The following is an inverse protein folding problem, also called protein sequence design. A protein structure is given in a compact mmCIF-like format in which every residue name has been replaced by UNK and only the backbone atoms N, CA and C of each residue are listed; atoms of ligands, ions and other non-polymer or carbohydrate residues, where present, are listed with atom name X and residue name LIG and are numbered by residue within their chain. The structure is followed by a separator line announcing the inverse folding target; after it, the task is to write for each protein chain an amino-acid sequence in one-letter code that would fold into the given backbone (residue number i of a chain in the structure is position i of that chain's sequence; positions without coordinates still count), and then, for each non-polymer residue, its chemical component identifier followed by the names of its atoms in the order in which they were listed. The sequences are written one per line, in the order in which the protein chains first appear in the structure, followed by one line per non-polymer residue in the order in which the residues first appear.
data_IF_710807369148
#
_entry.id   IF_710807369148
#
_cell.length_a   1.000
_cell.length_b   1.000
_cell.length_c   1.000
_cell.angle_alpha   90.00
_cell.angle_beta   90.00
_cell.angle_gamma   90.00
#
_symmetry.space_group_name_H-M   'P 1'
#
loop_
_entity.id
_entity.type
_entity.pdbx_description
1 polymer ?
#
# COMPACT_ATOMS: atom_id res chain seq x y z
N UNK A 1 4.01 -9.16 -17.57
CA UNK A 1 4.72 -10.24 -16.61
C UNK A 1 5.62 -9.44 -15.17
N UNK A 2 5.84 -10.05 -14.40
CA UNK A 2 6.87 -9.65 -13.16
C UNK A 2 8.18 -10.04 -13.66
N UNK A 3 9.54 -9.32 -13.79
CA UNK A 3 10.66 -9.87 -14.11
C UNK A 3 11.02 -9.72 -12.77
N UNK A 4 11.86 -11.30 -12.17
CA UNK A 4 12.05 -11.07 -10.89
C UNK A 4 13.64 -11.52 -11.08
N UNK A 5 14.16 -11.59 -12.74
CA UNK A 5 15.70 -11.39 -13.02
C UNK A 5 16.30 -10.33 -12.72
N UNK A 6 15.27 -9.39 -13.15
CA UNK A 6 15.38 -7.63 -12.95
C UNK A 6 15.31 -7.31 -11.66
N UNK A 7 14.76 -8.17 -10.26
CA UNK A 7 14.45 -7.80 -9.50
C UNK A 7 15.00 -8.92 -8.38
N UNK A 8 15.85 -8.98 -8.18
CA UNK A 8 16.63 -10.04 -7.41
C UNK A 8 16.69 -9.88 -6.12
N UNK A 9 15.71 -8.49 -5.32
CA UNK A 9 15.85 -8.37 -4.09
C UNK A 9 14.51 -9.07 -3.40
N UNK A 10 13.95 -9.64 -4.34
CA UNK A 10 12.30 -10.24 -3.88
C UNK A 10 12.54 -11.46 -3.75
N UNK A 11 12.13 -12.52 -2.60
CA UNK A 11 12.60 -13.89 -2.12
C UNK A 11 10.75 -14.15 -3.00
N UNK A 12 11.20 -15.07 -4.42
CA UNK A 12 10.18 -15.27 -4.94
C UNK A 12 9.28 -16.59 -4.49
N UNK A 13 9.91 -17.39 -3.20
CA UNK A 13 8.81 -18.07 -2.61
C UNK A 13 7.98 -16.63 -1.76
N UNK A 14 8.10 -16.15 -1.28
CA UNK A 14 7.51 -15.53 -0.56
C UNK A 14 6.32 -14.67 -1.45
N UNK A 15 6.86 -14.37 -2.96
CA UNK A 15 5.29 -13.87 -4.20
C UNK A 15 4.90 -15.26 -4.35
N UNK A 16 5.33 -16.35 -4.58
CA UNK A 16 4.53 -17.50 -4.71
C UNK A 16 3.21 -17.81 -3.91
N UNK A 17 3.92 -18.00 -2.74
CA UNK A 17 3.06 -17.93 -1.13
C UNK A 17 1.97 -16.77 -1.28
N UNK A 18 2.31 -15.75 -1.67
CA UNK A 18 1.06 -14.11 -1.63
C UNK A 18 0.68 -14.91 -2.52
N UNK A 19 0.83 -15.27 -3.75
CA UNK A 19 -0.13 -15.61 -5.23
C UNK A 19 -1.07 -16.73 -4.70
N UNK A 20 -0.85 -17.23 -3.71
CA UNK A 20 -1.80 -18.42 -3.40
C UNK A 20 -3.15 -18.13 -1.95
N UNK A 21 -3.37 -16.30 -2.11
CA UNK A 21 -4.13 -15.85 -1.74
C UNK A 21 -3.79 -16.15 -0.18
N UNK A 22 -3.30 -16.81 0.84
CA UNK A 22 -3.78 -17.27 2.03
C UNK A 22 -3.98 -16.37 2.77
N UNK A 23 -3.04 -14.84 2.42
CA UNK A 23 -2.69 -13.50 3.54
C UNK A 23 -4.35 -13.27 3.66
N UNK A 24 -4.99 -13.26 2.32
CA UNK A 24 -6.31 -12.61 2.56
C UNK A 24 -7.31 -13.80 3.38
N UNK A 25 -7.41 -15.07 3.31
CA UNK A 25 -7.80 -16.02 4.62
C UNK A 25 -7.73 -15.73 6.07
N UNK A 26 -6.40 -15.58 5.94
CA UNK A 26 -6.30 -14.99 7.59
C UNK A 26 -6.36 -13.80 8.31
N UNK A 27 -6.71 -13.01 7.23
CA UNK A 27 -6.47 -11.79 7.49
C UNK A 27 -5.75 -10.94 7.74
N UNK A 28 -4.38 -10.73 6.69
CA UNK A 28 -3.21 -10.40 7.22
C UNK A 28 -3.18 -9.71 5.80
N UNK A 29 -1.64 -8.84 6.40
CA UNK A 29 -1.85 -7.24 5.75
C UNK A 29 -0.42 -7.65 4.63
N UNK A 30 -0.32 -7.29 3.66
CA UNK A 30 0.93 -7.32 2.57
C UNK A 30 1.67 -5.59 2.89
N UNK A 31 2.53 -5.23 3.00
CA UNK A 31 3.37 -4.02 3.09
C UNK A 31 4.73 -4.29 1.87
N UNK A 32 4.54 -3.64 0.99
CA UNK A 32 5.23 -3.21 0.00
C UNK A 32 6.31 -1.75 -0.14
N UNK A 33 7.73 -1.75 0.59
CA UNK A 33 8.33 -0.92 0.51
C UNK A 33 9.69 -0.91 -0.38
N UNK A 34 10.23 0.32 -0.83
CA UNK A 34 11.27 0.76 -1.61
C UNK A 34 11.41 1.81 -2.39
N UNK A 35 11.77 2.12 -3.19
CA UNK A 35 12.02 3.76 -3.85
C UNK A 35 11.12 3.61 -5.13
N UNK A 36 10.84 4.46 -5.08
CA UNK A 36 10.36 4.99 -7.06
C UNK A 36 10.21 4.19 -7.46
N UNK A 37 9.66 3.35 -8.56
CA UNK A 37 9.83 2.86 -9.62
C UNK A 37 10.18 1.42 -9.72
N UNK A 38 10.52 0.82 -8.48
CA UNK A 38 10.53 -0.86 -8.79
C UNK A 38 9.81 -1.92 -8.41
N UNK A 39 8.52 -1.36 -8.94
CA UNK A 39 7.25 -2.11 -8.94
C UNK A 39 6.53 -2.57 -7.84
N UNK A 40 6.56 -1.27 -6.89
CA UNK A 40 5.64 -1.90 -5.59
C UNK A 40 3.87 -2.05 -5.96
N UNK A 41 3.49 -0.65 -6.85
CA UNK A 41 2.66 -0.59 -7.29
C UNK A 41 2.07 -1.98 -7.92
N UNK A 42 2.68 -2.18 -8.52
CA UNK A 42 2.53 -3.48 -9.95
C UNK A 42 2.56 -5.04 -9.50
N UNK A 43 3.32 -5.06 -7.98
CA UNK A 43 2.80 -6.25 -7.21
C UNK A 43 1.85 -6.14 -6.74
N UNK A 44 1.21 -5.23 -6.18
CA UNK A 44 -0.01 -5.24 -5.58
C UNK A 44 -1.08 -5.01 -5.71
N UNK A 45 -1.05 -4.80 -7.77
CA UNK A 45 -2.00 -4.61 -8.66
C UNK A 45 -2.29 -5.93 -9.00
N UNK A 46 -1.10 -6.71 -9.48
CA UNK A 46 -0.82 -8.10 -9.41
C UNK A 46 -1.50 -9.26 -8.29
N UNK A 47 -1.38 -8.92 -7.06
CA UNK A 47 -1.94 -9.64 -6.49
C UNK A 47 -3.32 -9.18 -5.96
N UNK A 48 -4.08 -7.88 -6.57
CA UNK A 48 -5.27 -7.62 -6.39
C UNK A 48 -5.70 -8.47 -7.90
N UNK A 49 -5.28 -8.59 -8.84
CA UNK A 49 -6.19 -9.59 -9.90
C UNK A 49 -5.91 -10.99 -9.40
N UNK A 50 -5.11 -11.44 -8.73
CA UNK A 50 -5.32 -12.76 -8.66
C UNK A 50 -6.28 -13.01 -7.54
N UNK A 51 -6.52 -12.00 -6.44
CA UNK A 51 -7.90 -12.01 -5.61
C UNK A 51 -8.96 -11.77 -6.53
N UNK A 52 -9.18 -10.98 -7.55
CA UNK A 52 -10.76 -10.78 -8.26
C UNK A 52 -10.37 -12.10 -9.43
N UNK A 53 -9.77 -12.79 -9.68
CA UNK A 53 -9.95 -14.16 -10.57
C UNK A 53 -10.61 -15.19 -9.71
N UNK A 54 -9.98 -15.04 -8.24
CA UNK A 54 -10.21 -15.78 -7.47
C UNK A 54 -12.26 -15.60 -6.59
N UNK A 55 -12.30 -14.96 -7.27
CA UNK A 55 -14.16 -13.95 -6.84
C UNK A 55 -13.72 -13.36 -5.38
N UNK A 56 -12.54 -13.28 -5.30
CA UNK A 56 -12.95 -12.01 -3.73
C UNK A 56 -12.42 -10.91 -3.96
N UNK A 57 -13.71 -9.63 -3.22
CA UNK A 57 -13.80 -8.56 -3.09
C UNK A 57 -12.56 -7.68 -3.36
N UNK A 58 -12.15 -6.50 -4.38
CA UNK A 58 -10.71 -5.91 -4.28
C UNK A 58 -11.25 -4.68 -4.58
N UNK A 59 -10.83 -3.86 -3.73
CA UNK A 59 -10.68 -1.92 -4.25
C UNK A 59 -9.45 -1.27 -4.12
N UNK A 60 -9.27 -1.20 -5.04
CA UNK A 60 -8.02 0.08 -5.12
C UNK A 60 -7.84 1.58 -5.00
N UNK A 61 -7.09 1.91 -4.54
CA UNK A 61 -6.66 3.77 -4.36
C UNK A 61 -5.26 3.92 -4.14
N UNK A 62 -5.12 5.46 -4.53
CA UNK A 62 -4.28 5.94 -4.12
C UNK A 62 -4.60 6.83 -2.46
N UNK A 63 -3.24 6.58 -1.49
CA UNK A 63 -3.54 7.47 -0.12
C UNK A 63 -4.10 8.81 -0.35
N UNK A 64 -3.77 9.77 -1.01
CA UNK A 64 -4.48 11.08 -1.08
C UNK A 64 -5.49 10.73 -1.45
N UNK A 65 -6.33 10.30 -2.46
CA UNK A 65 -7.63 9.91 -2.84
C UNK A 65 -8.57 9.47 -1.67
N UNK A 66 -7.73 8.46 -0.98
CA UNK A 66 -8.65 7.64 0.40
C UNK A 66 -8.62 8.66 1.35
N UNK A 67 -7.80 9.07 1.92
CA UNK A 67 -8.05 10.37 2.76
C UNK A 67 -8.41 11.44 2.56
N UNK A 68 -8.75 12.05 1.67
CA UNK A 68 -9.91 12.91 1.20
C UNK A 68 -11.36 12.48 1.02
N UNK A 69 -11.72 11.30 0.61
CA UNK A 69 -12.89 10.79 0.70
C UNK A 69 -13.20 10.50 1.94
N UNK A 70 -12.29 9.97 2.86
CA UNK A 70 -12.26 10.12 4.59
C UNK A 70 -12.98 11.55 4.95
N UNK A 71 -12.20 12.31 4.85
CA UNK A 71 -12.53 13.69 5.12
C UNK A 71 -13.95 13.88 4.86
N UNK A 72 -13.83 13.87 3.87
CA UNK A 72 -15.55 14.53 2.89
C UNK A 72 -16.40 13.95 4.08
N UNK A 73 -16.91 12.61 3.73
CA UNK A 73 -17.14 11.46 4.59
C UNK A 73 -17.44 11.91 6.19
N UNK A 74 -16.56 11.89 6.63
CA UNK A 74 -16.29 12.88 8.10
C UNK A 74 -17.08 14.16 8.44
N UNK A 75 -16.92 14.90 7.86
CA UNK A 75 -17.37 16.30 7.47
C UNK A 75 -18.72 16.19 7.54
N UNK A 76 -19.31 15.48 6.41
CA UNK A 76 -20.96 15.09 6.22
C UNK A 76 -21.47 14.12 6.99
N UNK A 77 -21.13 13.99 8.18
CA UNK A 77 -21.65 12.90 9.36
C UNK A 77 -21.63 11.28 8.52
N UNK A 78 -20.98 11.01 7.28
CA UNK A 78 -21.35 9.66 6.91
C UNK A 78 -20.13 8.96 6.80
N UNK A 79 -18.91 9.11 7.69
CA UNK A 79 -18.04 8.53 8.20
C UNK A 79 -18.09 7.28 8.30
N UNK A 80 -19.05 6.52 8.70
CA UNK A 80 -19.42 5.21 9.62
C UNK A 80 -19.91 4.59 8.65
N UNK A 81 -20.81 5.04 7.56
CA UNK A 81 -21.25 4.24 6.38
C UNK A 81 -20.12 4.13 5.21
N UNK A 82 -19.20 4.92 5.17
CA UNK A 82 -18.15 5.15 4.64
C UNK A 82 -16.94 3.97 4.78
N UNK A 83 -16.87 4.20 6.40
CA UNK A 83 -15.99 2.89 6.31
C UNK A 83 -17.01 1.43 6.38
N UNK A 84 -18.05 1.36 7.01
CA UNK A 84 -19.06 -0.26 6.20
C UNK A 84 -18.85 -0.64 5.12
N UNK A 85 -18.62 0.55 3.96
CA UNK A 85 -18.48 0.52 2.72
C UNK A 85 -17.26 -0.21 1.75
N UNK A 86 -15.79 0.48 2.70
CA UNK A 86 -14.65 -0.04 2.40
C UNK A 86 -14.41 -1.69 3.16
N UNK A 87 -15.22 -1.86 4.00
CA UNK A 87 -15.12 -3.43 4.73
C UNK A 87 -15.77 -4.30 3.75
N UNK A 88 -16.36 -4.32 2.59
CA UNK A 88 -17.28 -5.16 2.02
C UNK A 88 -15.90 -5.36 1.10
N UNK A 89 -14.89 -5.19 1.05
CA UNK A 89 -13.95 -5.38 0.02
C UNK A 89 -12.75 -6.16 1.25
N UNK A 90 -12.67 -7.66 1.08
CA UNK A 90 -11.78 -8.23 1.34
C UNK A 90 -10.32 -7.85 1.41
N UNK A 91 -9.98 -7.54 0.15
CA UNK A 91 -8.87 -6.94 -0.12
C UNK A 91 -9.03 -5.33 -0.44
N UNK A 92 -8.00 -4.39 0.15
CA UNK A 92 -8.09 -3.11 0.64
C UNK A 92 -6.32 -2.71 0.17
N UNK A 93 -6.44 -1.90 -1.31
CA UNK A 93 -5.12 -1.61 -1.71
C UNK A 93 -5.14 -0.42 -1.55
N UNK A 94 -4.10 0.10 -0.94
CA UNK A 94 -3.73 1.78 -0.44
C UNK A 94 -2.50 1.87 -1.19
N UNK A 95 -1.99 2.57 -2.22
CA UNK A 95 -0.95 2.95 -3.01
C UNK A 95 -0.73 3.98 -2.52
N UNK A 96 0.81 4.13 -2.35
CA UNK A 96 1.91 5.46 -2.33
C UNK A 96 1.51 6.63 -0.99
N UNK A 97 1.87 5.65 0.11
CA UNK A 97 1.71 5.69 1.10
C UNK A 97 3.29 6.47 1.29
N UNK A 98 3.16 7.61 2.27
CA UNK A 98 3.97 8.51 2.60
C UNK A 98 5.02 9.73 1.48
N UNK A 99 4.15 10.14 0.79
CA UNK A 99 4.79 10.74 -0.26
C UNK A 99 4.32 12.33 -0.13
N UNK A 100 2.78 12.59 0.51
CA UNK A 100 2.35 13.76 1.32
C UNK A 100 1.82 13.28 2.87
N UNK A 101 2.45 14.39 3.66
CA UNK A 101 1.74 14.48 5.13
C UNK A 101 0.43 14.26 5.62
N UNK A 102 0.08 13.39 6.48
CA UNK A 102 -1.72 13.63 6.32
C UNK A 102 -1.77 14.45 7.31
N UNK A 103 -3.08 15.53 7.37
CA UNK A 103 -3.03 16.42 8.74
C UNK A 103 -4.26 15.54 9.68
N UNK A 104 -4.07 15.95 10.81
CA UNK A 104 -4.78 15.46 11.68
C UNK A 104 -6.42 15.01 11.69
N UNK A 105 -6.97 15.17 10.36
CA UNK A 105 -8.14 14.57 10.51
C UNK A 105 -7.87 13.50 9.44
N UNK A 106 -7.12 13.67 8.20
CA UNK A 106 -6.68 12.62 7.87
C UNK A 106 -6.49 11.46 8.38
N UNK A 107 -5.40 11.02 9.28
CA UNK A 107 -4.51 10.40 10.01
C UNK A 107 -5.44 9.90 10.89
N UNK A 108 -6.60 10.81 11.75
CA UNK A 108 -7.58 10.27 12.35
C UNK A 108 -8.28 8.80 11.80
N UNK A 109 -8.61 9.97 10.10
CA UNK A 109 -9.78 8.84 9.56
C UNK A 109 -9.10 7.54 8.79
N UNK A 110 -7.86 7.57 8.37
CA UNK A 110 -7.32 6.24 8.79
C UNK A 110 -6.74 5.41 9.35
N UNK A 111 -7.01 5.84 10.79
CA UNK A 111 -6.64 5.25 11.81
C UNK A 111 -8.26 4.08 11.93
N UNK A 112 -8.67 5.06 11.80
CA UNK A 112 -10.12 4.14 12.14
C UNK A 112 -10.54 3.11 11.30
N UNK A 113 -9.86 3.31 9.60
CA UNK A 113 -10.13 2.63 9.11
C UNK A 113 -9.36 1.57 9.00
N UNK A 114 -7.92 1.32 9.36
CA UNK A 114 -6.96 0.76 9.31
C UNK A 114 -7.54 -0.58 10.81
N UNK A 115 -8.34 0.40 11.68
CA UNK A 115 -8.63 -0.63 13.15
C UNK A 115 -10.14 -0.90 12.68
N UNK A 116 -10.91 -0.95 12.14
CA UNK A 116 -12.15 -1.74 11.36
C UNK A 116 -11.67 -3.21 10.86
N UNK A 117 -10.55 -2.89 10.02
CA UNK A 117 -9.85 -4.00 9.04
C UNK A 117 -9.10 -4.91 9.79
N UNK A 118 -8.40 -4.45 10.79
CA UNK A 118 -7.39 -5.62 11.78
C UNK A 118 -8.24 -6.76 11.98
N UNK A 119 -7.48 -7.70 11.96
CA UNK A 119 -8.47 -9.20 11.71
C UNK A 119 -9.45 -9.64 11.33
N UNK A 120 -9.39 -8.76 10.25
CA UNK A 120 -11.17 -8.62 9.41
C UNK A 120 -10.85 -8.92 7.96
N UNK A 121 -9.97 -8.26 7.94
CA UNK A 121 -9.82 -8.05 6.42
C UNK A 121 -8.66 -7.48 5.62
N UNK A 122 -8.05 -7.89 4.43
CA UNK A 122 -6.53 -7.82 4.54
C UNK A 122 -5.84 -6.72 3.64
N UNK A 123 -5.14 -5.52 4.04
CA UNK A 123 -4.74 -4.32 3.57
C UNK A 123 -3.39 -4.97 2.86
N UNK A 124 -2.98 -4.53 1.54
CA UNK A 124 -2.03 -4.41 0.91
C UNK A 124 -1.70 -2.77 0.49
N UNK A 125 -0.54 -2.83 1.08
CA UNK A 125 -0.24 -0.97 1.35
C UNK A 125 1.45 -0.98 0.16
N UNK A 126 1.53 0.02 -0.11
CA UNK A 126 2.57 0.60 -0.81
C UNK A 126 3.32 1.76 -0.03
N UNK A 127 4.62 1.91 -0.04
CA UNK A 127 5.12 3.05 0.52
C UNK A 127 6.48 3.41 -0.11
N UNK A 128 7.30 4.31 -0.45
CA UNK A 128 8.42 4.44 -0.55
C UNK A 128 9.20 4.73 0.82
N UNK A 129 8.37 5.02 1.57
CA UNK A 129 8.99 5.46 3.34
C UNK A 129 9.63 4.28 4.53
N UNK A 130 10.53 4.20 4.91
CA UNK A 130 10.51 3.04 5.77
C UNK A 130 9.40 3.29 7.59
N UNK A 131 9.26 2.59 8.01
CA UNK A 131 8.18 2.68 9.42
C UNK A 131 8.43 3.59 10.26
N UNK A 132 10.54 3.97 10.45
CA UNK A 132 10.62 4.86 10.98
C UNK A 132 10.10 6.22 10.57
N UNK A 133 10.07 6.28 9.32
CA UNK A 133 9.65 7.99 8.69
C UNK A 133 8.21 8.12 8.81
N UNK A 134 7.28 6.94 9.18
CA UNK A 134 5.62 6.72 9.18
C UNK A 134 5.17 8.27 10.63
N UNK A 135 6.08 8.46 11.36
CA UNK A 135 5.71 9.68 12.25
C UNK A 135 5.41 11.04 11.71
N UNK A 136 6.73 10.91 10.75
CA UNK A 136 6.63 12.17 9.61
C UNK A 136 5.40 12.03 8.97
N UNK A 137 4.87 11.45 8.66
CA UNK A 137 3.51 11.13 8.04
C UNK A 137 2.47 11.49 8.24
N UNK A 138 2.02 10.94 9.48
CA UNK A 138 0.99 10.67 10.23
C UNK A 138 1.12 12.65 11.15
N UNK A 139 2.12 12.82 11.23
CA UNK A 139 2.59 14.10 12.10
C UNK A 139 2.29 13.77 13.65
N UNK A 140 2.24 12.77 13.60
CA UNK A 140 1.83 12.41 15.28
C UNK A 140 2.35 11.01 15.54
N UNK A 141 3.40 10.84 16.40
CA UNK A 141 4.34 9.60 16.56
C UNK A 141 3.14 8.79 17.05
N UNK A 142 2.58 8.89 18.01
CA UNK A 142 1.94 7.97 18.46
C UNK A 142 0.74 7.62 17.98
N UNK A 143 -0.21 8.55 16.92
CA UNK A 143 -0.99 7.54 16.31
C UNK A 143 -0.03 6.75 15.23
N UNK A 144 1.10 7.18 14.49
CA UNK A 144 1.27 6.75 13.99
C UNK A 144 2.04 5.00 14.33
N UNK A 145 2.35 4.56 15.32
CA UNK A 145 2.60 3.86 16.08
C UNK A 145 1.57 2.91 16.45
N UNK A 146 0.29 3.70 16.54
CA UNK A 146 -0.50 2.77 17.17
C UNK A 146 -1.32 2.44 15.40
N UNK A 147 -1.12 2.77 14.74
CA UNK A 147 -1.67 2.34 13.25
C UNK A 147 -0.79 1.09 12.86
N UNK A 148 0.52 1.19 12.71
CA UNK A 148 1.81 0.67 12.91
C UNK A 148 1.72 -0.63 13.37
N UNK A 149 1.55 -0.65 14.42
CA UNK A 149 1.16 -1.97 15.45
C UNK A 149 0.00 -2.80 14.84
N UNK A 150 -1.39 -2.23 14.52
CA UNK A 150 -2.33 -3.39 13.59
C UNK A 150 -1.58 -3.35 12.54
N UNK A 151 -1.05 -2.46 11.99
CA UNK A 151 -0.64 -3.09 10.57
C UNK A 151 0.16 -4.35 10.48
N UNK A 152 1.21 -4.31 11.64
CA UNK A 152 2.62 -5.30 11.05
C UNK A 152 2.26 -6.18 12.10
N UNK A 153 1.28 -6.10 13.08
CA UNK A 153 0.97 -7.66 14.22
C UNK A 153 1.11 -8.84 12.90
N UNK A 154 -0.24 -8.84 12.08
CA UNK A 154 -0.22 -9.80 10.60
C UNK A 154 0.40 -9.06 9.51
N UNK A 155 1.44 -9.25 9.38
CA UNK A 155 1.71 -9.25 7.97
C UNK A 155 2.70 -9.47 7.18
N UNK A 156 2.79 -9.69 6.04
CA UNK A 156 4.15 -9.93 5.32
C UNK A 156 4.73 -8.59 4.78
N UNK A 157 5.83 -8.71 5.37
CA UNK A 157 6.39 -7.21 4.58
C UNK A 157 7.72 -7.39 3.37
N UNK A 158 7.30 -6.83 2.40
CA UNK A 158 8.57 -6.71 1.13
C UNK A 158 9.53 -5.91 1.07
N UNK A 159 10.93 -5.91 1.50
CA UNK A 159 11.43 -4.58 0.81
C UNK A 159 12.11 -4.95 -1.06
N UNK A 160 11.48 -4.18 -1.26
CA UNK A 160 11.98 -4.13 -2.81
C UNK A 160 13.01 -2.86 -3.12
N UNK A 161 14.01 -3.12 -3.79
CA UNK A 161 15.37 -2.36 -3.71
C UNK A 161 15.95 -2.24 -5.12
N UNK A 162 16.69 -1.93 -5.77
CA UNK A 162 17.29 -1.87 -7.15
C UNK A 162 16.56 -0.66 -7.91
N UNK A 163 17.17 -0.56 -9.26
CA UNK A 163 16.69 0.28 -10.09
C UNK A 163 15.75 0.52 -10.51
N UNK A 164 15.09 1.38 -10.54
CA UNK A 164 13.88 1.79 -11.34
C UNK A 164 13.22 1.09 -12.40
N UNK A 165 12.16 0.17 -13.08
CA UNK A 165 11.77 0.01 -14.22
C UNK A 165 11.82 0.84 -14.96
N UNK A 166 11.19 2.12 -14.47
CA UNK A 166 10.63 3.35 -15.04
C UNK A 166 12.02 3.85 -16.00
N UNK A 167 13.09 4.13 -14.95
CA UNK A 167 14.19 4.97 -15.97
C UNK A 167 15.36 3.63 -16.84
N UNK A 168 15.15 2.31 -16.43
CA UNK A 168 15.79 1.08 -17.25
C UNK A 168 14.39 1.52 -18.88
N UNK A 169 13.39 1.98 -18.71
CA UNK A 169 12.46 1.68 -20.19
C UNK A 169 13.16 3.00 -20.48
N UNK A 170 13.30 4.05 -20.19
CA UNK A 170 13.84 5.48 -20.77
C UNK A 170 15.21 5.29 -20.94
N UNK A 171 16.13 4.51 -20.75
CA UNK A 171 17.24 4.22 -21.09
C UNK A 171 17.08 3.32 -22.33
N UNK A 172 16.18 2.92 -22.56
CA UNK A 172 16.17 1.82 -23.57
C UNK A 172 15.40 2.40 -24.74
N UNK A 173 14.94 3.93 -24.26
CA UNK A 173 14.33 4.22 -25.63
C UNK A 173 15.45 5.27 -25.48
N UNK A 174 16.91 5.83 -25.00
CA UNK A 174 17.50 6.92 -25.80
C UNK A 174 17.41 8.39 -25.17
N UNK A 175 16.75 8.00 -24.14
CA UNK A 175 16.65 9.43 -23.43
C UNK A 175 17.74 9.70 -22.63
N UNK A 176 18.99 10.43 -22.94
CA UNK A 176 19.95 10.74 -21.83
C UNK A 176 19.54 11.64 -20.91
N UNK A 177 20.35 11.76 -19.67
CA UNK A 177 19.56 11.80 -18.05
C UNK A 177 19.93 12.78 -18.04
N UNK A 178 20.56 14.04 -18.97
CA UNK A 178 21.64 15.42 -18.61
C UNK A 178 20.65 16.51 -18.10
N UNK A 179 19.48 16.62 -18.79
CA UNK A 179 18.73 17.65 -18.43
C UNK A 179 17.09 17.43 -17.22
N UNK A 180 17.49 16.73 -16.61
CA UNK A 180 16.43 17.07 -15.24
C UNK A 180 16.64 17.54 -14.41
N UNK A 181 17.52 17.38 -13.45
CA UNK A 181 17.84 18.60 -12.98
C UNK A 181 18.90 19.49 -12.45
N UNK A 182 18.69 20.36 -13.56
CA UNK A 182 19.43 21.66 -14.24
C UNK A 182 17.74 22.33 -13.58
#
# INVERSE_FOLDING_TARGET
EFDFEFQSSINKKVIEDLATLRFVHNAENVVLLGPPGVGKSHLAIALGIEAVKAGISVYFTNTGNLIERLKLANREGTLEKKLRDLMKYKVLIVDEIGYLPFDEEGAHCLFQLISRRYEKCSTILTSNKSYGEWGEIFQDQVIAAAVLDRILHHSTTINIKGESYRLKERKKQGIKMGNMYQ
#
